data_IF_853432279880
#
_entry.id   IF_853432279880
#
_cell.length_a   1.000
_cell.length_b   1.000
_cell.length_c   1.000
_cell.angle_alpha   90.00
_cell.angle_beta   90.00
_cell.angle_gamma   90.00
#
_symmetry.space_group_name_H-M   'P 1'
#
loop_
_entity.id
_entity.type
_entity.pdbx_description
1 polymer ?
#
# COMPACT_ATOMS: atom_id res chain seq x y z
N UNK A 1 -49.67 12.08 14.96
CA UNK A 1 -49.29 10.51 14.65
C UNK A 1 -48.25 9.82 13.36
N UNK A 2 -47.30 9.24 13.76
CA UNK A 2 -46.34 9.21 12.23
C UNK A 2 -47.29 7.83 12.32
N UNK A 3 -47.14 7.30 10.88
CA UNK A 3 -47.62 6.36 10.55
C UNK A 3 -46.43 4.86 10.88
N UNK A 4 -46.58 3.80 11.02
CA UNK A 4 -45.56 2.99 11.62
C UNK A 4 -45.40 2.75 10.07
N UNK A 5 -43.92 2.91 9.42
CA UNK A 5 -43.41 2.90 8.62
C UNK A 5 -42.90 1.20 8.55
N UNK A 6 -42.86 -0.05 8.03
CA UNK A 6 -42.92 -1.35 8.31
C UNK A 6 -42.27 -1.31 6.48
N UNK A 7 -40.67 -1.70 6.85
CA UNK A 7 -40.36 -1.81 5.71
C UNK A 7 -39.98 -3.55 5.26
N UNK A 8 -40.76 -3.74 4.21
CA UNK A 8 -40.58 -4.94 3.94
C UNK A 8 -39.84 -5.34 3.19
N UNK A 9 -38.72 -6.30 3.53
CA UNK A 9 -37.42 -6.66 2.87
C UNK A 9 -38.11 -8.39 1.73
N UNK A 10 -37.74 -8.15 0.26
CA UNK A 10 -38.01 -9.75 0.06
C UNK A 10 -37.26 -10.55 0.25
N UNK A 11 -37.67 -11.74 0.66
CA UNK A 11 -36.55 -12.77 1.04
C UNK A 11 -35.48 -13.54 -0.17
N UNK A 12 -35.81 -12.94 -1.27
CA UNK A 12 -34.72 -12.82 -2.36
C UNK A 12 -33.51 -11.61 -2.23
N UNK A 13 -34.28 -10.65 -1.42
CA UNK A 13 -32.99 -9.56 -1.30
C UNK A 13 -32.19 -10.15 0.02
N UNK A 14 -32.60 -10.38 0.69
CA UNK A 14 -31.97 -10.78 1.66
C UNK A 14 -31.48 -11.70 1.57
N UNK A 15 -31.44 -12.88 0.66
CA UNK A 15 -30.69 -14.36 0.18
C UNK A 15 -29.36 -13.68 -0.66
N UNK A 16 -29.50 -12.71 -1.00
CA UNK A 16 -28.34 -11.68 -2.33
C UNK A 16 -27.51 -10.84 -0.92
N UNK A 17 -27.97 -10.50 0.22
CA UNK A 17 -27.02 -9.82 0.72
C UNK A 17 -26.36 -10.95 1.75
N UNK A 18 -27.08 -11.73 1.95
CA UNK A 18 -26.51 -13.20 2.49
C UNK A 18 -25.02 -13.97 2.12
N UNK A 19 -25.36 -14.00 0.52
CA UNK A 19 -24.50 -14.46 0.19
C UNK A 19 -22.91 -13.62 -0.07
N UNK A 20 -23.47 -12.39 -0.53
CA UNK A 20 -22.06 -11.57 -0.38
C UNK A 20 -21.40 -11.57 1.16
N UNK A 21 -22.50 -11.58 2.07
CA UNK A 21 -21.58 -11.47 3.60
C UNK A 21 -20.44 -12.67 3.84
N UNK A 22 -21.56 -14.06 2.88
CA UNK A 22 -20.67 -15.01 3.13
C UNK A 22 -19.15 -15.42 2.45
N UNK A 23 -19.67 -14.35 1.22
CA UNK A 23 -18.18 -14.63 0.66
C UNK A 23 -17.51 -13.45 0.69
N UNK A 24 -17.67 -12.53 1.71
CA UNK A 24 -16.68 -11.34 2.37
C UNK A 24 -15.81 -11.99 3.06
N UNK A 25 -16.85 -13.10 4.04
CA UNK A 25 -15.66 -13.48 5.38
C UNK A 25 -15.03 -14.59 4.45
N UNK A 26 -15.19 -15.61 3.98
CA UNK A 26 -14.04 -16.02 2.88
C UNK A 26 -12.79 -15.79 2.42
N UNK A 27 -13.41 -14.45 1.79
CA UNK A 27 -12.41 -13.51 1.33
C UNK A 27 -11.30 -12.76 2.01
N UNK A 28 -12.27 -12.04 3.41
CA UNK A 28 -11.21 -11.41 4.26
C UNK A 28 -10.67 -12.99 5.51
N UNK A 29 -10.78 -13.95 5.38
CA UNK A 29 -10.05 -15.22 5.94
C UNK A 29 -8.94 -15.69 4.94
N UNK A 30 -8.89 -15.81 3.67
CA UNK A 30 -7.72 -15.75 3.22
C UNK A 30 -7.23 -14.55 2.91
N UNK A 31 -7.51 -13.83 3.18
CA UNK A 31 -6.67 -12.27 3.21
C UNK A 31 -5.50 -12.52 4.58
N UNK A 32 -5.86 -12.40 5.85
CA UNK A 32 -5.69 -12.90 6.82
C UNK A 32 -4.12 -14.67 6.80
N UNK A 33 -4.72 -15.41 5.99
CA UNK A 33 -4.38 -16.53 6.58
C UNK A 33 -3.59 -16.93 5.26
N UNK A 34 -3.98 -16.76 4.36
CA UNK A 34 -3.29 -16.73 2.86
C UNK A 34 -2.34 -15.47 2.44
N UNK A 35 -2.84 -14.51 2.40
CA UNK A 35 -2.33 -13.04 1.15
C UNK A 35 -1.41 -12.76 2.36
N UNK A 36 -1.76 -12.00 3.23
CA UNK A 36 -1.23 -11.39 3.86
C UNK A 36 0.96 -12.22 4.42
N UNK A 37 0.62 -13.30 5.48
CA UNK A 37 2.04 -13.97 5.22
C UNK A 37 2.85 -13.79 4.08
N UNK A 38 1.89 -14.56 2.88
CA UNK A 38 2.78 -14.72 1.72
C UNK A 38 3.45 -12.88 0.96
N UNK A 39 2.50 -12.56 1.00
CA UNK A 39 2.96 -10.80 0.99
C UNK A 39 3.93 -10.16 1.73
N UNK A 40 3.98 -10.73 2.91
CA UNK A 40 5.17 -10.47 3.85
C UNK A 40 6.48 -10.90 2.80
N UNK A 41 6.46 -12.48 3.09
CA UNK A 41 7.72 -12.66 2.34
C UNK A 41 7.87 -12.21 1.28
N UNK A 42 7.21 -11.91 -0.29
CA UNK A 42 7.54 -11.15 -1.34
C UNK A 42 7.91 -10.14 -0.67
N UNK A 43 7.50 -9.31 -0.50
CA UNK A 43 7.70 -7.54 -0.08
C UNK A 43 9.66 -7.56 0.41
N UNK A 44 9.49 -8.72 1.69
CA UNK A 44 10.81 -8.97 2.38
C UNK A 44 11.91 -9.76 1.15
N UNK A 45 11.99 -10.27 0.32
CA UNK A 45 12.25 -11.12 -0.83
C UNK A 45 13.02 -9.76 -1.69
N UNK A 46 11.44 -9.13 -2.36
CA UNK A 46 12.06 -7.83 -3.09
C UNK A 46 12.93 -6.64 -2.78
N UNK A 47 12.62 -6.48 -1.14
CA UNK A 47 13.64 -5.51 -1.13
C UNK A 47 15.08 -5.73 -0.24
N UNK A 48 15.54 -7.55 -0.46
CA UNK A 48 16.58 -7.55 -0.58
C UNK A 48 17.14 -7.90 -1.79
N UNK A 49 16.57 -7.59 -3.08
CA UNK A 49 17.31 -8.02 -4.44
C UNK A 49 18.14 -6.38 -4.36
N UNK A 50 19.01 -6.51 -5.36
CA UNK A 50 20.06 -5.37 -5.73
C UNK A 50 19.41 -4.37 -6.35
N UNK A 51 18.20 -4.67 -7.00
CA UNK A 51 17.48 -3.82 -8.19
C UNK A 51 17.11 -2.86 -6.91
N UNK A 52 16.49 -2.99 -5.53
CA UNK A 52 16.05 -2.08 -4.56
C UNK A 52 17.40 -0.97 -3.54
N UNK A 53 18.07 -1.83 -3.80
CA UNK A 53 19.43 -1.44 -2.99
C UNK A 53 19.84 -0.24 -3.77
N UNK A 54 20.12 0.99 -2.82
CA UNK A 54 20.40 2.29 -2.80
C UNK A 54 21.77 2.78 -2.89
N UNK A 55 22.70 1.85 -2.43
CA UNK A 55 23.77 1.29 -2.47
C UNK A 55 24.70 1.13 -3.99
N UNK A 56 23.95 0.36 -4.73
CA UNK A 56 24.26 0.33 -5.98
C UNK A 56 24.21 1.47 -7.13
N UNK A 57 23.10 2.71 -6.64
CA UNK A 57 22.99 4.09 -7.21
C UNK A 57 24.22 4.92 -6.76
N UNK A 58 25.15 4.63 -5.65
CA UNK A 58 26.00 5.28 -5.43
C UNK A 58 27.36 5.14 -5.87
N UNK A 59 27.35 3.63 -6.49
CA UNK A 59 28.43 3.27 -7.82
C UNK A 59 28.02 3.92 -8.68
N UNK A 60 26.72 4.33 -8.99
CA UNK A 60 26.48 5.47 -10.36
C UNK A 60 26.97 6.62 -10.14
N UNK A 61 26.90 7.25 -8.99
CA UNK A 61 27.39 8.85 -8.69
C UNK A 61 28.27 9.11 -9.10
N UNK A 62 28.04 10.22 -10.21
CA UNK A 62 29.38 11.15 -10.58
C UNK A 62 30.27 11.17 -9.49
N UNK A 63 31.42 11.41 -9.26
CA UNK A 63 32.27 11.77 -8.61
C UNK A 63 32.50 13.23 -8.25
N UNK A 64 31.26 14.11 -8.79
CA UNK A 64 31.45 15.68 -8.91
C UNK A 64 30.85 15.95 -7.61
N UNK A 65 31.35 16.04 -6.15
CA UNK A 65 31.41 16.60 -4.82
C UNK A 65 32.26 17.74 -5.07
N UNK A 66 31.94 18.82 -5.53
CA UNK A 66 32.19 20.56 -5.22
C UNK A 66 31.49 21.41 -5.98
N UNK A 67 31.45 22.01 -5.15
CA UNK A 67 30.13 23.59 -5.62
C UNK A 67 30.72 24.30 -6.46
N UNK A 68 29.58 24.49 -7.89
CA UNK A 68 30.40 25.55 -8.52
C UNK A 68 32.00 25.38 -8.95
N UNK A 69 33.01 24.70 -9.60
CA UNK A 69 33.89 25.25 -9.89
C UNK A 69 33.39 24.61 -11.79
N UNK A 70 34.20 25.63 -12.98
CA UNK A 70 33.67 25.59 -14.07
C UNK A 70 35.17 24.89 -14.14
N UNK A 71 35.45 23.86 -14.20
CA UNK A 71 36.52 22.89 -14.38
C UNK A 71 36.34 22.26 -16.07
N UNK A 72 37.55 22.14 -16.46
CA UNK A 72 37.53 21.99 -17.44
C UNK A 72 36.74 20.18 -17.71
N UNK A 73 35.88 19.53 -18.38
CA UNK A 73 35.84 17.99 -18.18
C UNK A 73 36.72 17.00 -18.40
N UNK A 74 37.14 16.67 -17.47
CA UNK A 74 37.52 14.69 -17.60
C UNK A 74 36.07 14.31 -18.64
N UNK A 75 36.28 14.51 -19.76
CA UNK A 75 34.66 14.63 -20.66
C UNK A 75 34.73 13.14 -20.94
N UNK A 76 33.39 12.75 -20.05
CA UNK A 76 32.29 12.02 -20.53
C UNK A 76 32.05 12.43 -21.92
N UNK A 77 32.32 11.78 -22.93
CA UNK A 77 31.53 11.65 -24.10
C UNK A 77 29.89 12.06 -23.72
N UNK A 78 28.97 12.63 -24.73
CA UNK A 78 27.95 12.81 -24.42
C UNK A 78 26.93 10.89 -24.59
N UNK A 79 27.72 10.35 -25.12
CA UNK A 79 27.19 8.51 -25.22
C UNK A 79 27.47 8.43 -23.59
N UNK A 80 28.56 8.44 -23.34
CA UNK A 80 28.48 8.14 -21.75
C UNK A 80 27.31 9.11 -20.73
N UNK A 81 27.11 10.03 -21.01
CA UNK A 81 25.95 11.11 -20.11
C UNK A 81 24.84 10.37 -20.65
N UNK A 82 24.24 9.94 -21.73
CA UNK A 82 23.00 9.50 -22.49
C UNK A 82 22.92 8.16 -21.99
N UNK A 83 24.06 6.80 -21.45
CA UNK A 83 23.88 5.57 -21.17
C UNK A 83 23.53 5.95 -19.89
N UNK A 84 24.26 6.84 -18.70
CA UNK A 84 24.11 6.49 -17.50
C UNK A 84 22.77 7.02 -17.05
N UNK A 85 22.15 7.99 -17.61
CA UNK A 85 20.74 8.68 -17.96
C UNK A 85 19.71 7.77 -18.38
N UNK A 86 19.64 7.12 -18.94
CA UNK A 86 19.35 5.60 -19.48
C UNK A 86 19.80 4.59 -18.53
N UNK A 87 20.15 4.55 -17.66
CA UNK A 87 20.41 2.84 -16.66
C UNK A 87 19.79 3.71 -15.34
N UNK A 88 19.67 5.04 -14.88
CA UNK A 88 19.39 5.18 -13.86
C UNK A 88 17.82 5.44 -13.97
N UNK A 89 17.52 5.66 -14.79
CA UNK A 89 15.73 5.62 -15.31
C UNK A 89 15.18 4.58 -15.85
N UNK A 90 16.02 3.51 -16.11
CA UNK A 90 15.27 1.95 -16.11
C UNK A 90 15.17 1.77 -15.04
N UNK A 91 16.25 1.77 -13.65
CA UNK A 91 16.48 1.08 -12.36
C UNK A 91 14.72 1.87 -11.64
N UNK A 92 14.37 3.37 -12.37
CA UNK A 92 13.20 3.31 -11.48
C UNK A 92 12.38 3.07 -12.56
N UNK A 93 12.00 3.17 -13.36
CA UNK A 93 10.98 2.24 -13.90
C UNK A 93 10.42 0.84 -13.53
N UNK A 94 11.76 -0.30 -13.39
CA UNK A 94 11.90 -1.62 -12.52
C UNK A 94 11.27 -1.32 -11.61
N UNK A 95 11.47 -0.46 -10.35
CA UNK A 95 10.96 -0.24 -9.47
C UNK A 95 9.66 0.33 -9.44
N UNK A 96 8.89 0.95 -9.92
CA UNK A 96 7.67 1.21 -10.23
C UNK A 96 7.24 0.06 -10.38
N UNK A 97 7.58 -0.77 -11.83
CA UNK A 97 6.48 -1.61 -12.12
C UNK A 97 6.25 -2.86 -11.11
N UNK A 98 7.33 -2.75 -10.29
CA UNK A 98 7.03 -3.77 -8.87
C UNK A 98 5.98 -3.26 -7.61
N UNK A 99 7.04 -1.87 -7.48
CA UNK A 99 6.05 -1.47 -6.30
C UNK A 99 4.39 -0.77 -6.42
N UNK A 100 4.20 -0.55 -7.58
CA UNK A 100 3.04 0.18 -8.06
C UNK A 100 1.52 -0.75 -7.76
N UNK A 101 1.93 -2.26 -8.39
CA UNK A 101 0.95 -3.35 -8.16
C UNK A 101 0.50 -3.22 -6.82
N UNK A 102 1.38 -3.34 -5.95
CA UNK A 102 1.50 -3.77 -4.53
C UNK A 102 0.87 -2.61 -3.48
N UNK A 103 1.21 -1.78 -4.10
CA UNK A 103 0.21 -0.25 -3.44
C UNK A 103 -1.42 -0.49 -3.89
N UNK A 104 -2.05 -0.93 -5.35
CA UNK A 104 -2.84 -0.98 -5.43
C UNK A 104 -3.84 -2.02 -4.84
N UNK A 105 -2.98 -3.57 -4.38
CA UNK A 105 -3.52 -4.37 -3.89
C UNK A 105 -4.00 -4.23 -2.68
N UNK A 106 -2.97 -3.84 -2.11
CA UNK A 106 -3.09 -3.49 -0.63
C UNK A 106 -4.19 -2.55 -0.39
N UNK A 107 -4.33 -1.62 -0.76
CA UNK A 107 -5.55 -0.73 -1.08
C UNK A 107 -6.85 -1.07 -1.06
N UNK A 108 -7.02 -2.27 -2.03
CA UNK A 108 -8.51 -3.54 -2.52
C UNK A 108 -8.54 -4.03 -1.26
N UNK A 109 -7.45 -4.68 -0.52
CA UNK A 109 -7.49 -5.49 0.52
C UNK A 109 -7.93 -4.76 1.56
N UNK A 110 -7.46 -3.46 1.80
CA UNK A 110 -8.14 -2.56 3.04
C UNK A 110 -9.51 -2.35 2.94
N UNK A 111 -9.53 -1.84 1.73
CA UNK A 111 -11.42 -1.75 1.53
C UNK A 111 -12.37 -2.77 1.89
N UNK A 112 -11.64 -4.31 1.55
CA UNK A 112 -12.47 -5.72 1.58
C UNK A 112 -12.58 -5.58 3.12
N UNK A 113 -11.37 -5.76 3.67
CA UNK A 113 -11.71 -5.92 5.49
C UNK A 113 -12.45 -4.49 6.08
N UNK A 114 -12.23 -3.70 6.17
CA UNK A 114 -13.34 -2.39 6.43
C UNK A 114 -14.46 -3.28 5.99
N UNK A 115 -14.75 -3.09 4.85
CA UNK A 115 -16.52 -3.60 4.35
C UNK A 115 -16.65 -4.90 5.07
N UNK A 116 -15.44 -5.99 5.44
CA UNK A 116 -15.82 -7.10 6.33
C UNK A 116 -16.63 -6.72 7.81
N UNK A 117 -15.57 -5.67 8.43
CA UNK A 117 -15.74 -5.47 10.00
C UNK A 117 -16.69 -4.60 10.39
N UNK A 118 -17.29 -4.19 8.88
CA UNK A 118 -18.39 -3.25 9.17
C UNK A 118 -19.65 -3.76 9.23
N UNK A 119 -19.75 -5.17 8.30
CA UNK A 119 -21.06 -6.27 8.25
C UNK A 119 -20.88 -6.76 9.66
N UNK A 120 -20.16 -7.04 10.62
CA UNK A 120 -19.75 -7.76 11.48
C UNK A 120 -20.32 -6.91 12.58
N UNK A 121 -20.31 -5.62 12.76
CA UNK A 121 -20.80 -4.73 13.98
C UNK A 121 -21.94 -4.80 14.20
N UNK A 122 -22.91 -5.54 15.59
CA UNK A 122 -24.52 -5.83 15.88
C UNK A 122 -24.72 -4.79 15.90
N UNK A 123 -26.16 -4.99 15.67
CA UNK A 123 -27.40 -4.08 16.24
C UNK A 123 -27.12 -3.06 17.82
N UNK A 124 -27.04 -1.81 17.70
CA UNK A 124 -26.82 -1.74 18.52
C UNK A 124 -27.78 -1.60 19.94
N UNK A 125 -27.29 -1.86 20.73
CA UNK A 125 -27.39 -2.03 22.19
C UNK A 125 -27.60 -1.36 23.33
N UNK A 126 -27.79 -1.48 24.63
CA UNK A 126 -27.04 -0.91 25.69
C UNK A 126 -26.46 -1.74 26.82
N UNK A 127 -25.30 -1.48 26.35
CA UNK A 127 -24.42 -2.50 27.28
C UNK A 127 -23.69 -3.67 26.56
N UNK A 128 -22.72 -4.44 27.42
CA UNK A 128 -21.84 -4.84 26.28
C UNK A 128 -21.42 -4.90 25.36
N UNK A 129 -20.49 -3.34 25.29
CA UNK A 129 -20.01 -2.53 23.88
C UNK A 129 -18.25 -2.57 24.30
N UNK A 130 -17.42 -3.27 24.61
CA UNK A 130 -16.64 -3.49 24.75
C UNK A 130 -15.80 -4.30 23.53
N UNK A 131 -16.46 -5.35 22.91
CA UNK A 131 -16.27 -5.73 21.96
C UNK A 131 -16.60 -4.95 20.33
N UNK A 132 -17.52 -4.07 20.12
CA UNK A 132 -17.76 -3.53 19.35
C UNK A 132 -17.17 -2.10 19.13
N UNK A 133 -16.50 -1.87 20.49
CA UNK A 133 -15.22 -0.52 21.09
C UNK A 133 -13.91 -1.38 20.37
N UNK A 134 -14.10 -2.48 20.42
CA UNK A 134 -12.30 -3.28 19.74
C UNK A 134 -12.79 -2.91 18.33
N UNK A 135 -13.65 -3.41 17.64
CA UNK A 135 -14.16 -3.38 16.20
C UNK A 135 -13.61 -2.06 15.49
N UNK A 136 -14.63 -0.93 16.61
CA UNK A 136 -14.05 -0.05 15.72
C UNK A 136 -12.59 0.89 16.05
N UNK A 137 -11.85 0.24 17.04
CA UNK A 137 -10.56 0.51 17.24
C UNK A 137 -9.75 -0.14 15.78
N UNK A 138 -10.27 -1.61 15.38
CA UNK A 138 -9.55 -1.94 14.36
C UNK A 138 -9.98 -1.30 12.98
N UNK A 139 -10.92 -0.99 13.02
CA UNK A 139 -11.83 -0.32 11.98
C UNK A 139 -10.71 1.39 11.45
N UNK A 140 -10.33 1.60 12.91
CA UNK A 140 -9.44 3.13 12.65
C UNK A 140 -8.62 3.12 12.02
N UNK A 141 -7.98 1.81 12.99
CA UNK A 141 -6.32 1.25 12.31
C UNK A 141 -6.54 1.42 10.84
N UNK A 142 -7.17 0.36 9.97
CA UNK A 142 -7.44 0.06 8.77
C UNK A 142 -7.52 0.97 7.81
N UNK A 143 -8.39 1.93 8.21
CA UNK A 143 -8.91 3.20 7.86
C UNK A 143 -7.26 4.53 7.65
N UNK A 144 -6.66 4.41 8.50
CA UNK A 144 -5.48 5.56 8.64
C UNK A 144 -4.32 4.20 8.17
N UNK A 145 -4.52 2.58 7.93
CA UNK A 145 -3.22 2.23 6.64
C UNK A 145 -4.10 2.50 5.47
N UNK A 146 -4.90 2.49 4.96
CA UNK A 146 -5.80 3.08 3.30
C UNK A 146 -5.45 4.26 3.52
N UNK A 147 -5.63 5.08 4.26
CA UNK A 147 -5.59 6.95 3.95
C UNK A 147 -3.93 7.09 3.51
N UNK A 148 -2.77 6.12 4.21
CA UNK A 148 -2.02 6.36 3.61
C UNK A 148 -1.21 5.20 2.70
N UNK A 149 -1.39 4.16 2.29
CA UNK A 149 -1.59 3.47 0.96
C UNK A 149 -1.80 4.12 -0.28
N UNK A 150 -3.02 5.14 0.02
CA UNK A 150 -3.95 6.19 -0.87
C UNK A 150 -2.66 7.31 -1.11
N UNK A 151 -2.18 7.32 -0.21
CA UNK A 151 -0.83 8.96 -0.56
C UNK A 151 0.44 8.46 -0.79
N UNK A 152 0.55 6.74 -1.47
CA UNK A 152 1.73 6.84 -2.25
C UNK A 152 1.24 6.64 -3.39
N UNK A 153 0.03 6.04 -3.92
CA UNK A 153 -0.46 6.74 -5.07
C UNK A 153 -0.05 8.39 -6.01
N UNK A 154 -0.34 9.19 -5.03
CA UNK A 154 0.49 10.67 -4.94
C UNK A 154 1.64 10.46 -5.39
N UNK A 155 2.57 9.93 -4.39
CA UNK A 155 3.99 10.05 -4.81
C UNK A 155 4.63 8.97 -5.96
N UNK A 156 3.54 7.75 -5.91
CA UNK A 156 4.30 6.93 -8.00
C UNK A 156 3.88 8.44 -8.95
N UNK A 157 2.77 9.11 -8.54
CA UNK A 157 2.53 9.85 -9.39
C UNK A 157 3.16 11.04 -9.86
N UNK A 158 3.75 11.36 -8.80
CA UNK A 158 4.69 12.86 -8.45
C UNK A 158 6.29 12.40 -9.46
N UNK A 159 6.48 10.88 -9.16
CA UNK A 159 7.68 10.24 -10.00
C UNK A 159 7.62 10.39 -11.51
N UNK A 160 6.25 10.50 -11.72
CA UNK A 160 5.88 10.59 -13.31
C UNK A 160 6.41 12.26 -13.84
N UNK A 161 5.34 13.04 -13.08
CA UNK A 161 5.21 13.76 -13.37
C UNK A 161 6.62 15.21 -13.45
N UNK A 162 7.63 15.18 -12.51
CA UNK A 162 9.05 15.73 -12.14
C UNK A 162 9.66 15.07 -13.15
N UNK A 163 9.48 13.75 -13.71
CA UNK A 163 10.21 13.10 -14.49
C UNK A 163 10.06 13.72 -16.02
N UNK A 164 8.56 13.66 -16.21
CA UNK A 164 8.05 14.47 -17.53
C UNK A 164 8.83 15.73 -17.82
N UNK A 165 8.22 17.00 -16.97
CA UNK A 165 8.93 17.77 -16.59
C UNK A 165 9.92 18.62 -17.14
N UNK A 166 11.70 16.98 -16.47
CA UNK A 166 12.65 17.27 -16.56
C UNK A 166 13.37 16.66 -17.71
N UNK A 167 12.10 15.80 -18.53
CA UNK A 167 12.82 15.68 -19.88
C UNK A 167 12.83 16.97 -20.83
N UNK A 168 11.09 17.87 -20.70
CA UNK A 168 10.58 18.73 -21.23
C UNK A 168 11.93 19.48 -20.95
N UNK A 169 12.66 20.18 -20.02
CA UNK A 169 13.82 20.94 -19.48
C UNK A 169 14.94 20.52 -19.97
N UNK A 170 15.05 19.18 -20.70
CA UNK A 170 16.65 18.62 -20.98
C UNK A 170 17.84 19.42 -21.36
N UNK A 171 17.55 20.31 -22.43
CA UNK A 171 17.97 21.33 -22.95
C UNK A 171 19.09 22.29 -21.47
N UNK A 172 18.08 22.38 -19.85
CA UNK A 172 18.42 23.26 -19.12
C UNK A 172 18.92 22.82 -18.10
N UNK A 173 18.80 21.35 -17.87
CA UNK A 173 18.55 20.60 -16.47
C UNK A 173 20.23 19.63 -17.02
N UNK A 174 21.48 19.90 -16.38
CA UNK A 174 22.45 19.19 -16.03
C UNK A 174 22.36 17.62 -15.53
N UNK A 175 23.01 17.02 -16.49
CA UNK A 175 23.33 15.11 -16.20
C UNK A 175 23.22 14.74 -14.42
N UNK A 176 24.07 15.60 -14.03
CA UNK A 176 24.00 15.19 -12.51
C UNK A 176 22.73 15.97 -11.92
N UNK A 177 21.85 16.74 -12.22
CA UNK A 177 20.33 16.60 -11.49
C UNK A 177 19.42 15.69 -11.98
N UNK A 178 19.70 15.28 -12.95
CA UNK A 178 18.68 13.91 -13.56
C UNK A 178 19.12 12.93 -12.90
N UNK A 179 20.36 12.84 -12.16
CA UNK A 179 21.37 11.57 -11.47
C UNK A 179 20.38 11.81 -10.46
N UNK A 180 20.90 12.71 -9.45
CA UNK A 180 20.16 13.02 -7.96
C UNK A 180 18.52 13.19 -7.87
N UNK A 181 17.83 13.28 -9.26
CA UNK A 181 16.51 13.38 -8.87
C UNK A 181 15.81 11.39 -9.14
N UNK A 182 16.40 10.98 -10.24
CA UNK A 182 16.37 9.13 -10.29
C UNK A 182 16.84 9.02 -9.19
N UNK A 183 18.04 9.30 -8.79
CA UNK A 183 18.37 9.03 -6.87
C UNK A 183 17.10 9.16 -5.83
N UNK A 184 16.80 10.18 -5.53
CA UNK A 184 15.21 10.39 -4.91
C UNK A 184 14.53 9.67 -4.83
N UNK A 185 13.74 9.15 -6.17
CA UNK A 185 12.81 8.56 -6.88
C UNK A 185 13.17 7.30 -6.56
N UNK A 186 14.06 6.54 -6.38
CA UNK A 186 14.30 5.32 -6.28
C UNK A 186 14.33 4.90 -4.55
N UNK A 187 14.75 6.11 -3.70
CA UNK A 187 14.61 6.06 -2.82
C UNK A 187 13.59 6.23 -1.71
N UNK A 188 12.29 7.14 -2.76
CA UNK A 188 10.99 7.28 -2.33
C UNK A 188 10.64 5.96 -2.76
N UNK A 189 10.41 5.19 -3.48
CA UNK A 189 10.08 3.93 -4.05
C UNK A 189 10.13 2.64 -2.75
N UNK A 190 11.71 2.86 -2.72
CA UNK A 190 11.92 2.27 -1.98
C UNK A 190 11.50 1.99 -0.30
N UNK A 191 11.16 3.31 0.24
CA UNK A 191 10.78 3.40 1.25
C UNK A 191 8.68 2.94 1.24
N UNK A 192 8.43 3.04 0.25
CA UNK A 192 6.88 2.44 -0.13
C UNK A 192 6.89 1.21 0.15
N UNK A 193 7.82 0.24 -0.15
CA UNK A 193 8.20 -0.89 -0.37
C UNK A 193 8.34 -1.62 1.01
N UNK A 194 8.93 -0.69 1.75
CA UNK A 194 9.00 -1.34 3.18
C UNK A 194 7.91 -0.74 3.73
N UNK A 195 7.31 0.42 3.72
CA UNK A 195 5.87 0.71 3.78
C UNK A 195 4.53 -0.36 4.47
N UNK A 196 4.35 -0.54 2.73
CA UNK A 196 3.97 -1.38 2.60
C UNK A 196 4.04 -3.13 3.35
N UNK A 197 5.23 -3.47 3.98
CA UNK A 197 5.52 -4.75 4.19
C UNK A 197 5.46 -4.95 5.42
N UNK A 198 5.79 -3.18 6.43
CA UNK A 198 5.78 -3.36 7.77
C UNK A 198 4.09 -3.03 7.54
N UNK A 199 3.00 -2.58 6.99
CA UNK A 199 1.69 -2.42 6.70
C UNK A 199 0.77 -4.11 7.05
N UNK A 200 1.05 -4.75 5.86
CA UNK A 200 0.88 -6.04 6.00
C UNK A 200 1.17 -6.65 7.12
N UNK A 201 2.12 -6.45 7.98
CA UNK A 201 2.37 -7.50 9.38
C UNK A 201 1.68 -6.22 10.31
N UNK A 202 1.64 -5.14 10.24
CA UNK A 202 0.79 -4.91 11.31
C UNK A 202 -0.28 -5.28 11.33
N UNK A 203 -0.94 -5.24 10.17
CA UNK A 203 -2.61 -5.69 9.71
C UNK A 203 -3.23 -7.02 9.98
N UNK A 204 -1.85 -8.05 9.89
CA UNK A 204 -1.30 -9.25 10.34
C UNK A 204 -1.59 -9.64 12.07
N UNK A 205 -1.15 -8.52 12.83
CA UNK A 205 -0.75 -8.59 13.56
C UNK A 205 -2.32 -8.31 14.60
N UNK A 206 -2.71 -6.98 14.00
CA UNK A 206 -3.76 -6.34 14.93
C UNK A 206 -4.81 -7.43 14.53
N UNK A 207 -5.29 -7.93 13.15
CA UNK A 207 -6.15 -8.26 13.34
C UNK A 207 -6.35 -10.17 13.77
N UNK A 208 -5.32 -10.88 13.67
CA UNK A 208 -5.29 -11.94 14.68
C UNK A 208 -5.45 -11.97 15.85
N UNK A 209 -4.49 -10.68 16.72
CA UNK A 209 -5.27 -10.23 18.23
C UNK A 209 -6.30 -10.31 18.28
N UNK A 210 -7.06 -9.65 17.44
CA UNK A 210 -8.36 -8.98 18.01
C UNK A 210 -9.45 -9.83 17.40
N UNK A 211 -9.34 -11.48 16.59
CA UNK A 211 -10.34 -12.04 15.42
C UNK A 211 -11.23 -12.95 16.28
N UNK A 212 -11.34 -12.63 17.38
CA UNK A 212 -12.72 -13.59 18.06
C UNK A 212 -13.59 -12.05 19.12
N UNK A 213 -13.17 -10.86 19.18
CA UNK A 213 -13.55 -9.80 19.69
C UNK A 213 -14.60 -9.20 17.84
N UNK A 214 -13.48 -8.93 17.03
CA UNK A 214 -13.88 -9.19 15.93
C UNK A 214 -14.84 -9.57 14.76
N UNK A 215 -14.92 -11.27 15.10
CA UNK A 215 -16.11 -11.89 14.70
C UNK A 215 -17.26 -11.88 15.34
N UNK A 216 -17.10 -12.01 16.99
CA UNK A 216 -17.85 -12.12 18.17
C UNK A 216 -18.24 -11.01 19.03
N UNK A 217 -18.13 -9.91 18.24
CA UNK A 217 -18.10 -8.65 19.63
C UNK A 217 -18.60 -8.64 20.80
N UNK A 218 -19.94 -9.51 20.83
CA UNK A 218 -21.11 -9.74 21.56
C UNK A 218 -20.61 -11.07 22.51
N UNK A 219 -20.23 -12.12 22.69
CA UNK A 219 -19.61 -13.43 22.62
C UNK A 219 -20.98 -13.97 22.85
N UNK A 220 -21.94 -14.30 21.94
CA UNK A 220 -22.84 -15.17 21.74
C UNK A 220 -22.52 -16.60 21.57
N UNK A 221 -23.05 -17.70 21.91
CA UNK A 221 -22.45 -18.69 21.70
C UNK A 221 -22.90 -19.01 20.11
N UNK A 222 -21.79 -19.93 19.78
CA UNK A 222 -22.12 -20.41 18.23
C UNK A 222 -23.46 -21.12 18.47
N UNK A 223 -24.34 -20.47 17.39
CA UNK A 223 -25.37 -21.16 17.50
C UNK A 223 -25.26 -22.87 17.48
N UNK A 224 -25.37 -24.19 18.45
CA UNK A 224 -24.89 -25.42 17.94
C UNK A 224 -25.71 -25.87 17.25
N UNK A 225 -24.75 -26.47 15.74
CA UNK A 225 -25.27 -26.62 14.72
C UNK A 225 -25.09 -28.17 15.41
N UNK A 226 -26.16 -28.35 15.62
CA UNK A 226 -26.82 -30.01 15.34
C UNK A 226 -27.27 -29.90 13.90
#
# INVERSE_FOLDING_TARGET
>A
MAKPCGAHLSGKARKQVEVFGQNLFQEAEEFLYGFLPQKIIYLNQLLREDSLNVADMTSLQPHWTSPCQILHPRMMTWKQIRRRRKKSLRKVLSLLTLVKPEVWTLKEKCILVITWIQHLIPRIEDGNDLGVAIQEKVLERMNAIKTKVEAFQTTISKCFSERGDAVAKASQETPVMDYRRDEAACGELRAVALDLRAFCAELYRIMSSNLEKTVNPKGEEKPSMY
#
